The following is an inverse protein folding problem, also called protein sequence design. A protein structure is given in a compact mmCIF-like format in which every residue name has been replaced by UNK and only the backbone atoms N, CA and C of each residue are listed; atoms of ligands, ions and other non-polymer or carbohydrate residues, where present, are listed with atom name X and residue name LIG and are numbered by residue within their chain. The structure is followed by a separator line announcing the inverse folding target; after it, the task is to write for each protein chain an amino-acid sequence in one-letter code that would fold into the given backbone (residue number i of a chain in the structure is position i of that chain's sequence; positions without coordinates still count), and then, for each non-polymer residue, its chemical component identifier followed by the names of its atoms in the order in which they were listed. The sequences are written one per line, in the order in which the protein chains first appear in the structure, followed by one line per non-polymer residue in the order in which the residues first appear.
data_IF_565196584775
#
_entry.id   IF_565196584775
#
_cell.length_a   1.000
_cell.length_b   1.000
_cell.length_c   1.000
_cell.angle_alpha   90.00
_cell.angle_beta   90.00
_cell.angle_gamma   90.00
#
_symmetry.space_group_name_H-M   'P 1'
#
loop_
_entity.id
_entity.type
_entity.pdbx_description
1 polymer ?
#
# COMPACT_ATOMS: atom_id res chain seq x y z
N UNK A 1 -7.80 5.59 -12.88
CA UNK A 1 -6.82 4.82 -13.63
C UNK A 1 -7.16 3.87 -14.99
N UNK A 2 -6.34 3.76 -15.63
CA UNK A 2 -5.97 2.83 -16.67
C UNK A 2 -5.56 1.40 -16.21
N UNK A 3 -5.75 0.84 -16.79
CA UNK A 3 -5.38 -1.26 -16.56
C UNK A 3 -3.72 -0.96 -16.46
N UNK A 4 -3.01 -0.21 -17.22
CA UNK A 4 -1.80 -0.23 -17.40
C UNK A 4 -1.26 0.64 -16.49
N UNK A 5 -1.86 1.77 -16.00
CA UNK A 5 -1.60 2.18 -14.74
C UNK A 5 -1.65 1.53 -13.07
N UNK A 6 -2.40 0.65 -13.69
CA UNK A 6 -2.66 -0.27 -11.90
C UNK A 6 -1.63 -1.27 -12.29
N UNK A 7 -1.24 -2.25 -13.36
CA UNK A 7 -0.40 -2.69 -13.82
C UNK A 7 1.38 -2.78 -12.91
N UNK A 8 1.48 -0.86 -13.43
CA UNK A 8 2.87 -0.29 -13.23
C UNK A 8 2.88 0.17 -11.73
N UNK A 9 1.91 -0.01 -11.18
CA UNK A 9 2.17 0.22 -9.80
C UNK A 9 1.87 -1.12 -9.29
N UNK A 10 0.96 -2.12 -9.51
CA UNK A 10 1.18 -3.34 -9.15
C UNK A 10 2.98 -3.99 -9.08
N UNK A 11 3.47 -3.59 -10.11
CA UNK A 11 5.03 -4.02 -10.62
C UNK A 11 5.98 -3.28 -9.66
N UNK A 12 5.67 -2.13 -9.28
CA UNK A 12 6.21 -1.36 -8.57
C UNK A 12 6.00 -1.91 -6.88
N UNK A 13 4.96 -2.25 -6.60
CA UNK A 13 4.99 -2.71 -5.12
C UNK A 13 5.60 -4.37 -5.22
N UNK A 14 5.51 -4.61 -6.10
CA UNK A 14 6.05 -6.14 -5.83
C UNK A 14 7.71 -6.20 -6.00
N UNK A 15 8.08 -4.83 -6.54
CA UNK A 15 9.82 -5.01 -6.75
C UNK A 15 10.23 -4.79 -5.04
N UNK A 16 9.15 -3.41 -4.64
CA UNK A 16 9.56 -2.58 -3.38
C UNK A 16 9.23 -3.79 -2.24
N UNK A 17 8.36 -4.24 -2.42
CA UNK A 17 8.79 -5.65 -0.95
C UNK A 17 9.30 -6.79 -1.03
N UNK A 18 9.72 -7.30 -2.68
CA UNK A 18 10.61 -8.11 -2.77
C UNK A 18 12.12 -8.34 -2.62
N UNK A 19 12.37 -6.75 -2.59
CA UNK A 19 13.94 -6.62 -3.28
C UNK A 19 14.65 -5.53 -2.26
N UNK A 20 13.85 -5.44 -1.48
CA UNK A 20 14.48 -4.22 0.02
C UNK A 20 14.26 -5.15 1.15
N UNK A 21 14.96 -5.04 1.80
CA UNK A 21 14.34 -5.59 3.32
C UNK A 21 13.37 -4.92 4.03
N UNK A 22 12.42 -5.41 4.83
CA UNK A 22 11.36 -4.45 5.22
C UNK A 22 10.76 -3.15 4.37
N UNK A 23 11.09 -3.79 2.84
CA UNK A 23 10.22 -2.89 1.50
C UNK A 23 8.67 -2.59 2.23
N UNK A 24 8.46 -3.52 2.81
CA UNK A 24 6.62 -3.38 3.02
C UNK A 24 6.12 -2.60 4.03
N UNK A 25 7.58 -1.49 4.55
CA UNK A 25 7.16 -0.57 5.40
C UNK A 25 6.82 0.58 4.83
N UNK A 26 7.92 1.06 3.58
CA UNK A 26 8.04 1.98 2.96
C UNK A 26 7.06 2.02 1.56
N UNK A 27 6.62 0.96 1.37
CA UNK A 27 5.70 0.69 -0.35
C UNK A 27 4.51 1.69 0.13
N UNK A 28 3.91 2.30 1.11
CA UNK A 28 2.80 2.49 1.12
C UNK A 28 2.92 4.05 0.83
N UNK A 29 4.10 4.66 1.55
CA UNK A 29 4.26 5.95 1.50
C UNK A 29 5.09 6.43 -0.10
N UNK A 30 5.80 5.50 -0.95
CA UNK A 30 6.39 5.26 -2.09
C UNK A 30 5.28 5.39 -2.89
N UNK A 31 3.93 4.52 -2.85
CA UNK A 31 2.70 4.51 -3.54
C UNK A 31 1.85 5.80 -3.88
N UNK A 32 1.67 6.30 -2.75
CA UNK A 32 1.31 7.93 -1.96
C UNK A 32 1.79 8.77 -2.70
N UNK A 33 3.35 8.65 -2.62
CA UNK A 33 4.07 9.91 -3.30
C UNK A 33 4.60 9.51 -4.82
N UNK A 34 4.29 8.45 -5.56
CA UNK A 34 4.74 8.49 -6.53
C UNK A 34 3.38 8.82 -7.60
N UNK A 35 2.21 8.22 -7.02
CA UNK A 35 1.21 8.16 -7.76
C UNK A 35 0.18 9.28 -6.51
N UNK A 36 0.05 10.51 -6.64
CA UNK A 36 -0.60 11.42 -5.68
C UNK A 36 -2.09 11.55 -5.90
N UNK A 37 -2.62 11.30 -7.38
CA UNK A 37 -3.94 11.56 -7.47
C UNK A 37 -4.81 10.09 -7.81
N UNK A 38 -3.91 9.11 -7.20
CA UNK A 38 -4.61 8.01 -6.88
C UNK A 38 -5.22 8.04 -6.07
N UNK A 39 -6.70 7.37 -5.51
CA UNK A 39 -7.23 6.99 -4.20
C UNK A 39 -6.43 6.23 -3.56
N UNK A 40 -6.62 6.69 -2.30
CA UNK A 40 -6.35 5.59 -0.84
C UNK A 40 -6.43 3.53 -1.26
N UNK A 41 -8.37 3.90 -1.62
CA UNK A 41 -8.54 2.43 -2.00
C UNK A 41 -8.01 1.34 -3.11
N UNK A 42 -7.42 2.54 -4.17
CA UNK A 42 -6.14 1.89 -5.27
C UNK A 42 -5.19 1.09 -5.31
N UNK A 43 -4.65 2.31 -3.92
CA UNK A 43 -3.55 1.85 -3.24
C UNK A 43 -3.65 0.31 -2.64
N UNK A 44 -4.69 0.59 -1.64
CA UNK A 44 -5.10 -1.23 -1.06
C UNK A 44 -5.44 -2.18 -1.77
N UNK A 45 -5.64 -2.08 -2.85
CA UNK A 45 -6.03 -2.72 -4.19
C UNK A 45 -4.42 -3.28 -5.08
N UNK A 46 -3.73 -2.70 -5.11
CA UNK A 46 -2.40 -2.47 -5.64
C UNK A 46 -1.76 -3.66 -4.35
N UNK A 47 -1.36 -3.17 -3.37
CA UNK A 47 -0.66 -3.77 -2.07
C UNK A 47 -1.17 -5.38 -1.92
N UNK A 48 -2.77 -5.19 -1.74
CA UNK A 48 -3.10 -7.09 -1.85
C UNK A 48 -3.08 -7.55 -3.03
N UNK A 49 -2.83 -6.87 -4.13
CA UNK A 49 -2.79 -7.96 -5.36
C UNK A 49 -1.43 -7.82 -5.69
N UNK A 50 0.01 -7.15 -5.27
CA UNK A 50 1.18 -7.50 -5.24
C UNK A 50 1.44 -8.32 -3.88
N UNK A 51 0.57 -8.47 -3.10
CA UNK A 51 0.86 -10.00 -2.02
C UNK A 51 0.94 -10.79 -2.47
N UNK A 52 -0.62 -11.29 -2.91
CA UNK A 52 -1.48 -12.35 -3.79
C UNK A 52 -0.65 -12.84 -4.71
N UNK A 53 -0.07 -12.23 -5.65
CA UNK A 53 1.12 -12.36 -6.69
C UNK A 53 2.71 -12.76 -6.20
N UNK A 54 2.90 -12.16 -5.25
CA UNK A 54 4.30 -12.99 -4.46
C UNK A 54 4.11 -14.53 -3.99
N UNK A 55 2.49 -14.57 -3.08
CA UNK A 55 2.13 -15.49 -2.83
C UNK A 55 1.99 -16.73 -3.48
N UNK A 56 1.73 -16.53 -5.14
CA UNK A 56 1.12 -17.32 -5.90
C UNK A 56 2.57 -17.77 -6.30
N UNK A 57 3.87 -16.84 -6.73
CA UNK A 57 4.76 -17.67 -7.19
C UNK A 57 5.65 -18.13 -5.71
N UNK A 58 5.65 -18.54 -4.95
CA UNK A 58 5.99 -18.85 -3.69
C UNK A 58 5.53 -20.09 -3.21
N UNK A 59 3.97 -20.37 -3.66
CA UNK A 59 2.87 -21.49 -2.63
C UNK A 59 3.90 -22.61 -2.71
N UNK A 60 4.89 -23.51 -2.76
CA UNK A 60 5.88 -24.58 -3.24
C UNK A 60 6.07 -24.22 -1.78
N UNK A 61 6.53 -22.87 -0.93
CA UNK A 61 7.45 -23.10 0.52
C UNK A 61 6.58 -23.28 1.59
N UNK A 62 7.46 -23.98 1.94
CA UNK A 62 6.33 -24.69 3.38
C UNK A 62 6.24 -23.61 4.39
N UNK A 63 6.43 -22.49 4.44
CA UNK A 63 6.67 -21.21 5.57
C UNK A 63 5.79 -19.82 4.80
N UNK A 64 5.04 -19.32 5.31
CA UNK A 64 4.25 -17.96 4.44
C UNK A 64 5.69 -17.30 4.64
N UNK A 65 6.19 -16.34 3.70
CA UNK A 65 6.79 -14.95 3.61
C UNK A 65 5.85 -14.34 3.93
N UNK A 66 7.16 -13.64 5.39
CA UNK A 66 7.22 -12.59 6.71
C UNK A 66 6.66 -11.07 5.62
N UNK A 67 6.92 -10.32 4.61
CA UNK A 67 6.69 -9.57 4.01
C UNK A 67 5.79 -9.56 3.17
N UNK A 68 4.81 -10.77 2.92
CA UNK A 68 3.69 -10.73 2.74
C UNK A 68 2.89 -10.60 3.41
N UNK A 69 2.85 -11.38 4.71
CA UNK A 69 1.75 -11.33 5.58
C UNK A 69 2.22 -9.57 6.49
N UNK A 70 3.28 -9.00 6.48
CA UNK A 70 3.66 -7.76 6.22
C UNK A 70 2.68 -6.64 5.22
N UNK A 71 2.93 -7.22 4.46
CA UNK A 71 2.12 -6.07 2.81
C UNK A 71 0.49 -6.05 3.44
N UNK A 72 0.02 -7.54 3.56
CA UNK A 72 -1.36 -7.34 3.83
C UNK A 72 -1.92 -6.52 5.03
N UNK A 73 -0.51 -6.59 6.66
CA UNK A 73 -0.91 -5.84 7.32
C UNK A 73 -1.25 -4.37 7.17
N UNK A 74 -0.29 -3.93 6.27
CA UNK A 74 -0.19 -2.36 6.08
C UNK A 74 -0.87 -1.77 5.30
N UNK A 75 -1.79 -3.32 4.48
CA UNK A 75 -2.31 -2.65 3.72
C UNK A 75 -3.94 -1.88 4.47
N UNK A 76 -4.39 -3.38 5.71
CA UNK A 76 -5.35 -2.93 6.36
C UNK A 76 -5.10 -1.71 7.26
N UNK A 77 -4.03 -1.51 7.66
CA UNK A 77 -3.66 -0.20 8.51
C UNK A 77 -4.21 0.90 7.35
N UNK A 78 -3.62 0.78 6.54
CA UNK A 78 -4.18 1.98 5.43
C UNK A 78 -5.73 2.29 5.08
N UNK A 79 -6.16 0.54 5.38
CA UNK A 79 -7.59 1.12 5.24
C UNK A 79 -8.40 1.51 6.30
N UNK A 80 -7.65 1.34 7.50
CA UNK A 80 -8.28 2.40 8.74
C UNK A 80 -7.88 3.59 8.53
N UNK A 81 -6.99 4.24 8.23
CA UNK A 81 -7.07 5.54 8.14
C UNK A 81 -7.89 6.10 7.03
N UNK A 82 -8.26 5.34 5.37
CA UNK A 82 -9.43 5.71 4.98
C UNK A 82 -11.01 6.00 5.44
N UNK A 83 -10.82 5.19 6.24
CA UNK A 83 -11.92 4.89 6.78
C UNK A 83 -11.99 5.98 8.05
N UNK A 84 -11.00 6.65 8.46
CA UNK A 84 -10.99 7.85 9.32
C UNK A 84 -11.07 9.09 8.86
N UNK A 85 -10.67 9.06 7.58
CA UNK A 85 -10.55 10.28 6.58
C UNK A 85 -12.11 10.41 6.08
N UNK A 86 -12.50 9.20 5.63
CA UNK A 86 -14.44 9.28 5.48
C UNK A 86 -15.23 10.10 6.45
N UNK A 87 -15.20 9.50 8.20
CA UNK A 87 -15.40 10.26 9.00
C UNK A 87 -15.42 11.49 9.14
N UNK A 88 -14.29 12.33 8.44
CA UNK A 88 -14.13 13.62 8.00
C UNK A 88 -14.60 14.15 7.06
N UNK A 89 -15.73 13.20 6.04
CA UNK A 89 -16.11 13.77 5.21
C UNK A 89 -15.18 13.64 3.25
N UNK A 90 -14.08 13.15 3.75
CA UNK A 90 -13.18 12.64 2.69
C UNK A 90 -13.69 11.33 2.15
N UNK A 91 -14.70 11.06 0.95
CA UNK A 91 -15.00 9.83 0.92
C UNK A 91 -14.24 9.17 0.27
N UNK A 92 -13.39 9.42 -0.89
CA UNK A 92 -12.54 9.06 -1.79
C UNK A 92 -10.89 9.71 -1.97
N UNK A 93 -10.54 9.79 -0.62
CA UNK A 93 -8.84 10.43 -0.65
C UNK A 93 -7.73 9.69 -1.15
N UNK A 94 -7.07 10.67 -1.30
CA UNK A 94 -6.06 10.84 -2.77
C UNK A 94 -4.69 10.29 -2.34
N UNK A 95 -3.97 10.02 -2.27
CA UNK A 95 -2.25 9.61 -1.89
C UNK A 95 -1.90 11.57 -1.42
N UNK A 96 -1.78 12.26 -2.09
CA UNK A 96 -1.77 13.36 -1.30
C UNK A 96 -2.64 13.75 -0.28
N UNK A 97 -3.86 13.21 0.16
CA UNK A 97 -4.73 13.40 1.22
C UNK A 97 -4.49 12.90 2.42
N UNK A 98 -3.46 11.36 2.18
CA UNK A 98 -3.00 10.58 2.74
C UNK A 98 -1.40 11.38 3.28
N UNK A 99 -0.90 11.49 2.55
CA UNK A 99 0.16 11.92 2.66
C UNK A 99 0.44 13.27 3.72
N UNK A 100 -0.64 14.36 3.60
CA UNK A 100 -1.32 15.02 4.56
C UNK A 100 -1.71 14.80 6.07
N UNK A 101 -2.77 13.63 5.74
CA UNK A 101 -3.30 13.04 6.80
C UNK A 101 -2.04 12.67 8.10
N UNK A 102 -0.94 12.13 7.73
CA UNK A 102 -0.20 10.93 8.13
C UNK A 102 0.90 12.43 9.02
N UNK A 103 0.98 14.01 8.56
CA UNK A 103 1.66 14.48 8.72
C UNK A 103 1.00 15.39 9.88
N UNK A 104 -0.36 15.28 9.96
CA UNK A 104 -0.72 16.19 10.89
C UNK A 104 -1.32 15.18 12.43
N UNK A 105 -2.01 13.81 12.06
CA UNK A 105 -2.44 13.12 13.01
C UNK A 105 -1.46 11.54 13.23
N UNK A 106 -1.15 11.15 12.39
CA UNK A 106 -0.37 10.20 12.75
C UNK A 106 0.51 9.51 11.59
N UNK A 107 2.27 10.25 12.04
CA UNK A 107 3.28 9.89 11.41
C UNK A 107 3.81 8.56 10.92
N UNK A 108 2.48 7.51 11.32
CA UNK A 108 2.84 5.74 11.16
C UNK A 108 3.67 5.65 10.46
N UNK A 109 3.05 5.70 8.87
CA UNK A 109 3.44 6.03 7.45
C UNK A 109 4.94 6.60 7.24
N UNK A 110 5.24 7.70 7.94
CA UNK A 110 5.81 8.61 7.10
C UNK A 110 7.29 8.01 8.02
N UNK A 111 7.06 7.56 9.02
CA UNK A 111 8.65 7.26 9.96
C UNK A 111 8.50 5.70 9.85
N UNK A 112 7.97 4.84 9.35
CA UNK A 112 7.90 3.03 9.50
C UNK A 112 9.01 2.97 8.10
#
# INVERSE_FOLDING_TARGET
MSLQQIDTMIDFAIAQVSDTPDGYRAVVRELAKRWPDVTGAQIVFVLVSSAHAIERVFEMTPEPRTEVQQTFRVAALLASDLFALQKRGNFAPSGRDLTAYWRENDPFFLTL
#
